data_IF_667321593321
#
_entry.id   IF_667321593321
#
_cell.length_a   1.000
_cell.length_b   1.000
_cell.length_c   1.000
_cell.angle_alpha   90.00
_cell.angle_beta   90.00
_cell.angle_gamma   90.00
#
_symmetry.space_group_name_H-M   'P 1'
#
loop_
_entity.id
_entity.type
_entity.pdbx_description
1 polymer ?
#
# COMPACT_ATOMS: atom_id res chain seq x y z
N UNK A 1 33.07 -19.07 -23.96
CA UNK A 1 33.00 -19.32 -22.65
C UNK A 1 34.19 -19.14 -21.89
N UNK A 2 34.63 -19.55 -20.50
CA UNK A 2 35.40 -18.98 -19.77
C UNK A 2 36.44 -19.72 -19.75
N UNK A 3 37.78 -19.46 -20.27
CA UNK A 3 39.06 -20.25 -19.61
C UNK A 3 39.58 -20.88 -18.44
N UNK A 4 40.22 -21.55 -17.89
CA UNK A 4 40.01 -21.66 -16.73
C UNK A 4 40.54 -21.20 -15.46
N UNK A 5 41.75 -20.23 -15.85
CA UNK A 5 41.93 -18.99 -15.34
C UNK A 5 40.86 -17.82 -14.87
N UNK A 6 39.76 -17.52 -16.11
CA UNK A 6 38.41 -17.13 -15.25
C UNK A 6 37.68 -17.47 -14.99
N UNK A 7 37.52 -19.01 -14.96
CA UNK A 7 36.67 -19.69 -14.01
C UNK A 7 37.27 -19.52 -12.89
N UNK A 8 38.08 -19.56 -12.45
CA UNK A 8 38.71 -19.78 -10.72
C UNK A 8 38.85 -18.60 -10.28
N UNK A 9 39.12 -17.39 -11.02
CA UNK A 9 38.74 -15.83 -10.71
C UNK A 9 37.48 -15.85 -10.49
N UNK A 10 36.11 -16.25 -11.30
CA UNK A 10 35.08 -15.81 -11.02
C UNK A 10 34.33 -15.92 -10.11
N UNK A 11 34.93 -17.88 -9.30
CA UNK A 11 34.41 -18.42 -8.43
C UNK A 11 34.95 -17.44 -7.14
N UNK A 12 35.35 -16.80 -6.44
CA UNK A 12 35.95 -15.80 -5.55
C UNK A 12 34.31 -14.98 -5.79
N UNK A 13 34.00 -14.26 -6.47
CA UNK A 13 33.02 -13.73 -6.43
C UNK A 13 31.98 -13.97 -6.33
N UNK A 14 31.60 -15.18 -6.67
CA UNK A 14 30.53 -15.82 -6.36
C UNK A 14 30.22 -16.15 -5.03
N UNK A 15 32.06 -16.74 -4.17
CA UNK A 15 31.62 -17.08 -2.84
C UNK A 15 31.96 -15.80 -1.96
N UNK A 16 32.41 -14.13 -2.09
CA UNK A 16 31.88 -13.15 -1.59
C UNK A 16 30.70 -13.44 -1.56
N UNK A 17 29.50 -13.35 -2.65
CA UNK A 17 28.46 -12.99 -2.74
C UNK A 17 26.92 -13.66 -1.99
N UNK A 18 27.92 -14.80 -1.80
CA UNK A 18 27.16 -15.82 -0.67
C UNK A 18 27.63 -15.73 0.95
N UNK A 19 28.83 -15.44 1.54
CA UNK A 19 28.95 -14.91 2.12
C UNK A 19 28.55 -13.40 2.80
N UNK A 20 28.19 -12.68 1.75
CA UNK A 20 27.45 -11.43 2.17
C UNK A 20 26.02 -11.79 2.27
N UNK A 21 25.31 -12.28 1.46
CA UNK A 21 23.89 -12.52 1.54
C UNK A 21 23.79 -13.43 3.24
N UNK A 22 24.66 -14.66 3.30
CA UNK A 22 24.69 -14.80 4.48
C UNK A 22 24.52 -13.57 6.16
N UNK A 23 25.60 -12.65 5.83
CA UNK A 23 25.33 -11.65 6.82
C UNK A 23 24.37 -10.50 6.95
N UNK A 24 24.34 -10.45 5.25
CA UNK A 24 22.70 -9.65 5.24
C UNK A 24 21.78 -10.27 5.92
N UNK A 25 21.17 -11.15 5.96
CA UNK A 25 20.07 -11.89 6.76
C UNK A 25 19.94 -11.94 8.04
N UNK A 26 21.13 -11.89 9.11
CA UNK A 26 21.17 -11.43 10.20
C UNK A 26 20.22 -9.66 10.27
N UNK A 27 20.82 -8.92 9.42
CA UNK A 27 20.46 -7.50 9.46
C UNK A 27 19.19 -7.28 9.26
N UNK A 28 18.60 -7.82 8.32
CA UNK A 28 17.28 -8.14 7.48
C UNK A 28 16.73 -8.65 8.80
N UNK A 29 16.56 -9.42 9.33
CA UNK A 29 16.33 -10.24 10.25
C UNK A 29 15.93 -9.38 11.76
N UNK A 30 17.12 -8.42 12.20
CA UNK A 30 17.04 -7.75 13.63
C UNK A 30 16.54 -6.51 12.61
N UNK A 31 16.34 -5.61 11.51
CA UNK A 31 15.51 -4.39 10.83
C UNK A 31 14.19 -5.25 10.74
N UNK A 32 13.62 -5.98 10.55
CA UNK A 32 12.18 -6.54 10.24
C UNK A 32 11.85 -6.46 12.34
N UNK A 33 12.34 -7.04 13.54
CA UNK A 33 12.45 -6.85 14.39
C UNK A 33 12.27 -5.89 15.15
N UNK A 34 12.87 -4.99 14.61
CA UNK A 34 12.23 -3.87 15.76
C UNK A 34 11.90 -2.62 14.84
N UNK A 35 10.90 -2.81 13.52
CA UNK A 35 9.47 -2.44 12.69
C UNK A 35 8.81 -3.02 13.68
N UNK A 36 8.46 -4.49 13.84
CA UNK A 36 7.48 -4.84 14.27
C UNK A 36 7.49 -4.48 16.61
N UNK A 37 8.47 -3.98 16.87
CA UNK A 37 8.13 -3.67 17.89
C UNK A 37 7.49 -2.54 18.18
N UNK A 38 8.04 -1.31 17.42
CA UNK A 38 7.73 -0.08 17.20
C UNK A 38 6.17 -0.21 16.59
N UNK A 39 5.58 -1.16 15.77
CA UNK A 39 4.54 -1.19 15.04
C UNK A 39 3.63 -1.55 15.74
N UNK A 40 3.29 -2.70 17.00
CA UNK A 40 2.43 -3.69 17.13
C UNK A 40 1.52 -3.19 17.83
N UNK A 41 1.37 -1.87 18.10
CA UNK A 41 0.20 -1.15 18.69
C UNK A 41 -0.31 -0.48 17.72
N UNK A 42 -0.45 -0.54 16.41
CA UNK A 42 -0.72 0.02 15.79
C UNK A 42 -2.04 -1.39 15.02
N UNK A 43 -2.98 -1.60 15.51
CA UNK A 43 -4.08 -2.25 15.49
C UNK A 43 -5.47 -1.19 14.93
N UNK A 44 -6.39 -2.33 14.29
CA UNK A 44 -7.52 -1.76 13.39
C UNK A 44 -8.73 -2.02 14.97
N UNK A 45 -8.44 -0.26 15.60
CA UNK A 45 -9.89 -0.33 16.83
C UNK A 45 -10.96 -0.04 16.76
N UNK A 46 -11.54 0.74 16.03
CA UNK A 46 -13.01 1.38 15.58
C UNK A 46 -13.16 1.19 13.97
N UNK A 47 -14.07 1.16 14.11
CA UNK A 47 -14.89 1.41 12.76
C UNK A 47 -14.80 2.56 12.34
N UNK A 48 -14.74 4.09 12.55
CA UNK A 48 -14.99 5.08 11.80
C UNK A 48 -14.44 6.08 12.95
N UNK A 49 -13.57 6.92 11.84
CA UNK A 49 -12.63 7.91 13.25
C UNK A 49 -13.49 9.34 12.68
N UNK A 50 -14.44 9.23 11.79
CA UNK A 50 -15.07 10.66 11.53
C UNK A 50 -14.34 11.72 10.97
N UNK A 51 -13.36 11.16 9.80
CA UNK A 51 -12.61 12.23 9.01
C UNK A 51 -13.29 12.41 7.87
N UNK A 52 -13.23 13.68 7.03
CA UNK A 52 -14.40 14.06 6.60
C UNK A 52 -12.70 14.96 5.49
N UNK A 53 -11.64 14.95 5.21
CA UNK A 53 -10.94 15.77 4.50
C UNK A 53 -10.16 14.42 3.67
N UNK A 54 -9.59 13.23 4.41
CA UNK A 54 -9.16 12.32 3.60
C UNK A 54 -7.76 12.94 2.74
N UNK A 55 -7.37 12.01 2.23
CA UNK A 55 -5.93 12.36 0.90
C UNK A 55 -6.45 12.53 -0.40
N UNK A 56 -6.26 13.51 -0.87
CA UNK A 56 -6.69 13.68 -2.38
C UNK A 56 -5.12 13.11 -3.20
N UNK A 57 -6.14 12.25 -4.23
CA UNK A 57 -5.19 11.52 -5.50
C UNK A 57 -5.95 12.13 -6.81
N UNK A 58 -4.91 13.03 -7.58
CA UNK A 58 -5.07 14.18 -8.23
C UNK A 58 -4.81 12.91 -9.66
N UNK A 59 -5.38 12.98 -11.06
CA UNK A 59 -4.83 12.89 -11.80
C UNK A 59 -3.58 13.28 -12.17
N UNK A 60 -3.26 14.26 -12.40
CA UNK A 60 -1.79 14.96 -12.96
C UNK A 60 -0.78 13.58 -12.08
N UNK A 61 -0.65 14.02 -10.61
CA UNK A 61 0.05 13.09 -9.92
C UNK A 61 0.42 11.57 -10.19
N UNK A 62 -0.68 11.22 -10.71
CA UNK A 62 -1.04 9.85 -11.14
C UNK A 62 -0.45 9.85 -12.39
N UNK A 63 -0.25 10.34 -13.04
CA UNK A 63 0.28 10.42 -14.52
C UNK A 63 1.40 10.30 -14.66
N UNK A 64 2.24 11.36 -13.90
CA UNK A 64 3.74 11.69 -13.53
C UNK A 64 4.21 10.38 -13.27
N UNK A 65 3.37 9.70 -12.18
CA UNK A 65 3.97 8.39 -11.52
C UNK A 65 3.55 7.17 -12.54
N UNK A 66 3.33 7.53 -13.67
CA UNK A 66 3.01 6.09 -14.57
C UNK A 66 2.07 5.01 -13.89
N UNK A 67 1.03 5.35 -13.11
CA UNK A 67 0.33 4.55 -12.53
C UNK A 67 -1.22 5.54 -12.84
N UNK A 68 -2.34 4.22 -13.05
CA UNK A 68 -3.95 4.48 -13.26
C UNK A 68 -4.10 4.79 -12.29
N UNK A 69 -4.94 6.07 -11.91
CA UNK A 69 -5.69 6.88 -10.75
C UNK A 69 -6.54 5.50 -9.92
N UNK A 70 -6.63 4.87 -10.77
CA UNK A 70 -8.32 3.66 -10.28
C UNK A 70 -7.50 2.57 -9.42
N UNK A 71 -6.77 2.33 -9.96
CA UNK A 71 -5.62 1.21 -9.73
C UNK A 71 -5.30 1.68 -8.36
N UNK A 72 -4.78 2.96 -7.89
CA UNK A 72 -4.22 3.33 -7.02
C UNK A 72 -4.94 4.02 -5.72
N UNK A 73 -6.57 3.93 -5.95
CA UNK A 73 -7.50 4.28 -5.10
C UNK A 73 -8.50 3.13 -4.80
N UNK A 74 -8.26 1.88 -5.66
CA UNK A 74 -9.36 0.18 -5.49
C UNK A 74 -8.49 0.17 -4.10
N UNK A 75 -9.77 -0.14 -3.20
CA UNK A 75 -9.29 -1.13 -1.82
C UNK A 75 -9.67 -0.24 -0.71
N UNK A 76 -9.96 1.43 -1.40
CA UNK A 76 -9.80 2.62 -0.42
C UNK A 76 -11.76 2.88 -0.13
N UNK A 77 -11.44 3.59 0.99
CA UNK A 77 -13.16 4.40 1.16
C UNK A 77 -13.24 5.73 0.75
N UNK A 78 -13.67 6.42 -0.06
CA UNK A 78 -14.24 7.54 -0.20
C UNK A 78 -14.62 8.87 0.58
N UNK A 79 -13.83 9.36 0.93
CA UNK A 79 -13.73 10.73 1.73
C UNK A 79 -14.93 11.54 1.50
N UNK A 80 -14.90 11.86 0.51
CA UNK A 80 -16.06 12.73 -0.15
C UNK A 80 -16.83 12.07 -1.41
N UNK A 81 -17.98 12.68 -1.87
CA UNK A 81 -18.69 11.99 -3.20
C UNK A 81 -17.72 12.61 -4.38
N UNK A 82 -17.78 11.39 -5.17
CA UNK A 82 -16.78 11.42 -6.39
C UNK A 82 -17.88 11.91 -7.26
N UNK A 83 -17.53 13.62 -8.05
CA UNK A 83 -18.17 13.74 -8.99
C UNK A 83 -17.05 13.96 -10.02
N UNK A 84 -18.13 13.97 -11.65
CA UNK A 84 -17.63 14.21 -12.56
C UNK A 84 -17.63 15.89 -12.97
N UNK A 85 -16.50 16.06 -13.59
CA UNK A 85 -16.90 17.64 -14.54
C UNK A 85 -18.03 18.31 -14.43
N UNK A 86 -19.00 17.28 -15.39
CA UNK A 86 -20.90 17.85 -15.00
C UNK A 86 -21.22 17.88 -13.96
N UNK A 87 -20.43 17.77 -12.80
CA UNK A 87 -21.22 17.62 -11.28
C UNK A 87 -22.11 16.22 -11.01
N UNK A 88 -22.04 15.15 -12.16
CA UNK A 88 -23.35 14.12 -11.68
C UNK A 88 -21.78 13.24 -10.68
N UNK A 89 -22.62 13.02 -9.53
CA UNK A 89 -22.19 12.26 -8.84
C UNK A 89 -22.19 10.35 -8.93
N UNK A 90 -20.79 9.65 -9.44
CA UNK A 90 -20.76 8.69 -9.51
C UNK A 90 -20.49 7.84 -8.81
N UNK A 91 -19.72 8.43 -7.55
CA UNK A 91 -20.17 7.53 -6.08
C UNK A 91 -20.09 7.88 -4.76
N UNK A 92 -20.65 7.61 -3.82
CA UNK A 92 -20.64 8.41 -2.65
C UNK A 92 -19.69 8.26 -1.47
N UNK A 93 -20.09 9.38 -0.38
CA UNK A 93 -18.71 9.53 0.86
C UNK A 93 -19.17 8.30 1.12
N UNK A 94 -18.05 7.29 2.02
CA UNK A 94 -17.98 6.42 2.63
C UNK A 94 -18.37 5.16 1.71
N UNK A 95 -18.51 5.50 0.81
CA UNK A 95 -18.14 3.88 -0.54
C UNK A 95 -17.00 2.88 -0.67
N UNK A 96 -16.99 2.24 -0.61
CA UNK A 96 -15.55 1.60 -0.73
C UNK A 96 -15.44 1.52 -2.59
N UNK A 97 -14.30 2.03 -2.70
CA UNK A 97 -13.86 2.06 -4.37
C UNK A 97 -13.32 0.34 -4.60
N UNK A 98 -14.43 -0.44 -4.85
CA UNK A 98 -14.14 -1.68 -5.69
C UNK A 98 -13.80 -1.62 -7.32
N UNK A 99 -12.92 -2.77 -7.69
CA UNK A 99 -12.96 -2.77 -9.33
C UNK A 99 -14.16 -2.63 -9.68
N UNK A 100 -15.01 -3.11 -9.25
CA UNK A 100 -16.38 -3.35 -10.12
C UNK A 100 -16.98 -1.61 -10.13
N UNK A 101 -17.17 -1.40 -8.51
CA UNK A 101 -17.16 0.50 -8.75
C UNK A 101 -16.46 1.04 -9.94
N UNK A 102 -14.78 0.75 -10.20
CA UNK A 102 -14.35 1.29 -10.95
C UNK A 102 -14.81 1.29 -12.45
N UNK A 103 -15.01 -0.12 -12.81
CA UNK A 103 -15.51 -0.72 -14.47
C UNK A 103 -16.65 -0.02 -14.67
N UNK A 104 -17.85 0.11 -13.16
CA UNK A 104 -18.48 0.49 -13.51
C UNK A 104 -18.68 2.33 -14.26
N UNK A 105 -17.98 2.94 -13.35
CA UNK A 105 -17.40 4.25 -13.71
C UNK A 105 -16.72 4.29 -15.26
N UNK A 106 -16.06 3.87 -15.62
CA UNK A 106 -15.25 3.33 -16.88
C UNK A 106 -16.38 3.41 -17.76
N UNK A 107 -17.03 2.12 -17.74
CA UNK A 107 -18.55 2.29 -18.70
C UNK A 107 -19.46 3.57 -18.95
N UNK A 108 -19.37 4.61 -17.83
CA UNK A 108 -20.41 5.13 -17.57
C UNK A 108 -19.95 6.73 -17.96
N UNK A 109 -18.50 6.85 -17.97
CA UNK A 109 -17.87 8.54 -17.69
C UNK A 109 -16.36 7.93 -17.89
N UNK A 110 -15.88 8.91 -19.19
CA UNK A 110 -14.38 8.47 -19.06
C UNK A 110 -13.81 8.99 -18.36
N UNK A 111 -12.13 8.45 -17.80
CA UNK A 111 -11.15 8.53 -16.48
C UNK A 111 -10.81 9.90 -16.88
N UNK A 112 -10.82 10.79 -18.36
CA UNK A 112 -10.61 11.95 -18.51
C UNK A 112 -11.38 12.78 -17.70
N UNK A 113 -12.67 12.38 -17.35
CA UNK A 113 -13.75 13.55 -16.38
C UNK A 113 -13.38 13.56 -14.96
N UNK A 114 -12.79 12.27 -14.48
CA UNK A 114 -12.51 12.71 -13.56
C UNK A 114 -10.87 13.44 -12.56
N UNK A 115 -11.23 14.40 -12.03
CA UNK A 115 -9.70 15.27 -12.28
C UNK A 115 -8.80 14.97 -10.78
N UNK A 116 -10.04 14.83 -9.77
CA UNK A 116 -9.57 14.43 -8.45
C UNK A 116 -10.20 13.75 -7.43
N UNK A 117 -9.58 12.07 -6.61
CA UNK A 117 -10.57 11.46 -6.15
C UNK A 117 -9.77 11.83 -4.51
N UNK A 118 -11.27 12.00 -3.51
CA UNK A 118 -10.67 12.19 -2.25
C UNK A 118 -10.96 10.70 -1.54
N UNK A 119 -9.73 10.10 -0.83
CA UNK A 119 -9.84 8.71 -0.35
C UNK A 119 -9.61 8.86 1.43
N UNK A 120 -10.08 7.59 2.05
CA UNK A 120 -9.82 7.58 3.20
C UNK A 120 -8.17 7.19 3.87
N UNK A 121 -7.33 7.63 4.51
CA UNK A 121 -6.08 7.55 4.19
C UNK A 121 -5.51 6.76 5.99
N UNK A 122 -4.66 6.30 6.32
CA UNK A 122 -3.94 5.76 7.38
C UNK A 122 -3.18 7.02 8.07
N UNK A 123 -3.32 7.85 6.84
CA UNK A 123 -2.00 9.21 7.15
C UNK A 123 -3.04 10.28 8.04
N UNK A 124 -4.35 10.52 8.04
CA UNK A 124 -5.60 11.27 8.48
C UNK A 124 -6.01 10.46 9.43
N UNK A 125 -6.17 9.47 9.85
CA UNK A 125 -6.85 8.76 10.67
C UNK A 125 -6.89 9.73 12.15
N UNK A 126 -7.60 10.23 12.67
CA UNK A 126 -7.93 10.69 13.90
C UNK A 126 -8.25 10.22 15.02
N UNK A 127 -8.02 8.64 15.26
CA UNK A 127 -7.79 7.97 16.35
C UNK A 127 -6.10 8.23 17.00
N UNK A 128 -6.42 7.94 18.46
CA UNK A 128 -5.48 8.83 18.97
C UNK A 128 -3.95 7.36 19.16
N UNK A 129 -4.51 5.87 19.04
CA UNK A 129 -4.34 5.07 18.79
C UNK A 129 -4.78 4.17 18.10
N UNK A 130 -3.91 3.20 16.88
CA UNK A 130 -4.77 2.74 15.67
C UNK A 130 -4.77 3.37 15.09
N UNK A 131 -5.70 2.15 14.11
CA UNK A 131 -6.35 3.19 12.91
C UNK A 131 -7.82 2.59 12.55
N UNK A 132 -9.24 3.13 12.03
CA UNK A 132 -10.18 2.70 12.16
C UNK A 132 -10.35 1.60 10.41
N UNK A 133 -11.28 0.90 10.51
CA UNK A 133 -11.62 0.56 9.60
C UNK A 133 -12.05 1.25 8.07
N UNK A 134 -12.14 2.43 7.97
CA UNK A 134 -12.45 2.85 6.69
C UNK A 134 -11.34 3.35 6.22
N UNK A 135 -10.28 4.15 7.53
CA UNK A 135 -9.14 4.52 6.70
C UNK A 135 -8.61 3.47 6.24
N UNK A 136 -8.19 2.62 6.63
CA UNK A 136 -7.22 1.30 6.42
C UNK A 136 -7.94 0.48 5.21
N UNK A 137 -9.25 0.52 5.27
CA UNK A 137 -10.27 0.33 3.64
C UNK A 137 -9.62 -1.50 3.74
N UNK A 138 -9.36 -2.11 2.70
CA UNK A 138 -9.19 -3.28 2.10
C UNK A 138 -8.31 -4.12 3.08
N UNK A 139 -8.33 -5.05 3.39
CA UNK A 139 -7.16 -6.47 3.47
C UNK A 139 -7.02 -7.11 2.68
N UNK A 140 -6.01 -7.32 1.81
CA UNK A 140 -5.17 -7.59 0.66
C UNK A 140 -4.80 -8.84 0.81
N UNK A 141 -4.93 -9.32 1.80
CA UNK A 141 -4.55 -11.37 1.77
C UNK A 141 -6.43 -11.74 1.60
N UNK A 142 -7.13 -10.92 2.00
CA UNK A 142 -9.11 -11.88 1.90
C UNK A 142 -9.63 -10.76 1.28
N UNK A 143 -8.84 -9.92 0.42
CA UNK A 143 -10.08 -9.34 -0.90
C UNK A 143 -11.36 -8.63 -0.37
N UNK A 144 -11.05 -8.23 0.84
CA UNK A 144 -12.67 -7.46 1.96
C UNK A 144 -12.01 -6.56 2.71
N UNK A 145 -13.16 -6.19 3.89
CA UNK A 145 -12.59 -4.65 4.51
C UNK A 145 -11.91 -5.19 5.71
N UNK A 146 -11.05 -4.57 5.83
CA UNK A 146 -10.70 -5.58 7.43
C UNK A 146 -11.62 -5.50 8.75
N UNK A 147 -10.75 -6.29 9.22
CA UNK A 147 -11.60 -6.87 10.56
C UNK A 147 -11.28 -5.93 11.69
N UNK A 148 -12.30 -5.64 12.53
CA UNK A 148 -11.61 -5.18 14.19
C UNK A 148 -11.01 -5.96 14.76
N UNK A 149 -9.58 -5.70 15.53
CA UNK A 149 -9.00 -6.21 15.71
C UNK A 149 -7.49 -6.80 14.74
N UNK A 150 -7.55 -6.62 13.73
CA UNK A 150 -6.51 -6.61 12.82
C UNK A 150 -4.42 -6.10 13.41
N UNK A 151 -4.06 -6.72 13.09
CA UNK A 151 -2.55 -6.50 13.83
C UNK A 151 -2.08 -4.97 12.87
N UNK A 152 -2.57 -4.18 11.97
CA UNK A 152 -2.23 -3.36 10.81
C UNK A 152 -0.69 -2.92 10.91
N UNK A 153 0.02 -2.75 11.55
CA UNK A 153 1.20 -1.96 12.35
C UNK A 153 2.29 -3.37 11.99
N UNK A 154 2.31 -4.75 12.72
CA UNK A 154 2.78 -5.74 12.48
C UNK A 154 2.67 -6.47 10.82
N UNK A 155 1.67 -6.75 10.23
CA UNK A 155 1.64 -7.03 8.49
C UNK A 155 2.60 -5.58 7.97
N UNK A 156 2.09 -4.55 8.00
CA UNK A 156 3.04 -3.70 7.50
C UNK A 156 4.61 -4.15 7.90
N UNK A 157 5.04 -4.43 8.67
CA UNK A 157 6.22 -4.42 9.41
C UNK A 157 7.14 -5.55 8.41
N UNK A 158 6.29 -6.80 8.73
CA UNK A 158 6.84 -7.89 7.87
C UNK A 158 6.88 -7.60 6.23
N UNK A 159 5.97 -7.02 5.91
CA UNK A 159 5.41 -6.65 4.37
C UNK A 159 6.99 -6.05 3.97
N UNK A 160 7.62 -4.76 4.91
CA UNK A 160 8.67 -4.26 4.62
C UNK A 160 10.11 -5.00 4.95
N UNK A 161 9.98 -5.99 6.23
CA UNK A 161 11.01 -7.01 6.38
C UNK A 161 11.06 -8.10 5.86
N UNK A 162 10.30 -8.85 5.17
CA UNK A 162 10.31 -9.78 4.07
C UNK A 162 11.22 -9.41 3.21
N UNK A 163 10.73 -8.53 1.71
CA UNK A 163 12.05 -7.99 0.66
C UNK A 163 13.39 -7.89 1.37
N UNK A 164 13.38 -7.76 2.42
CA UNK A 164 14.80 -7.13 3.17
C UNK A 164 16.13 -7.86 3.00
N UNK A 165 15.62 -9.40 2.92
CA UNK A 165 16.91 -10.31 2.99
C UNK A 165 16.94 -10.79 1.47
N UNK A 166 15.91 -10.32 0.25
CA UNK A 166 15.81 -10.12 -1.15
C UNK A 166 17.32 -9.12 -1.42
N UNK A 167 16.70 -7.81 -0.73
CA UNK A 167 17.17 -6.39 -1.67
C UNK A 167 18.52 -6.68 -0.81
N UNK A 168 19.56 -6.35 -1.73
CA UNK A 168 20.90 -6.09 -1.51
C UNK A 168 21.25 -4.73 -0.70
N UNK A 169 20.67 -4.96 0.40
CA UNK A 169 20.39 -3.39 0.86
C UNK A 169 21.75 -3.49 2.04
#
# INVERSE_FOLDING_TARGET
>A
GFGVLEYFISTHATRKGLSDTALRTANAGYLTRRLVDVSQDVMITADDCGDKEGLVITKKESDEMGYDMFKRVTGRYLARDLKNKKGKILARVDELFSEELADKILKGAAESDIEEIHIRSVLNCKLHRGVCVKCYGYDLGYNRPVKLGTAAGIIAAQSIGEPGTQLTM
#
